data_IF_250663734547
#
_entry.id   IF_250663734547
#
_cell.length_a   1.000
_cell.length_b   1.000
_cell.length_c   1.000
_cell.angle_alpha   90.00
_cell.angle_beta   90.00
_cell.angle_gamma   90.00
#
_symmetry.space_group_name_H-M   'P 1'
#
loop_
_entity.id
_entity.type
_entity.pdbx_description
1 polymer ?
#
# COMPACT_ATOMS: atom_id res chain seq x y z
N UNK A 1 5.08 6.82 -16.70
CA UNK A 1 4.52 6.48 -15.67
C UNK A 1 5.03 4.90 -15.07
N UNK A 2 5.20 4.91 -13.85
CA UNK A 2 5.12 3.41 -13.22
C UNK A 2 4.25 2.35 -13.21
N UNK A 3 4.14 1.69 -13.71
CA UNK A 3 2.92 0.60 -14.10
C UNK A 3 2.77 -0.01 -12.33
N UNK A 4 1.69 -0.12 -12.14
CA UNK A 4 0.80 -0.64 -10.97
C UNK A 4 1.45 -2.15 -10.87
N UNK A 5 1.55 -2.80 -11.92
CA UNK A 5 2.07 -4.32 -11.49
C UNK A 5 3.89 -4.22 -10.86
N UNK A 6 4.69 -3.24 -11.22
CA UNK A 6 5.89 -2.81 -10.58
C UNK A 6 5.88 -2.47 -8.71
N UNK A 7 4.84 -1.69 -9.13
CA UNK A 7 4.46 -1.37 -7.46
C UNK A 7 3.92 -2.38 -6.51
N UNK A 8 3.21 -3.67 -7.49
CA UNK A 8 2.75 -4.59 -6.75
C UNK A 8 4.22 -5.70 -6.31
N UNK A 9 4.94 -5.97 -7.18
CA UNK A 9 5.88 -6.64 -6.73
C UNK A 9 6.77 -5.54 -5.95
N UNK A 10 7.39 -4.78 -5.91
CA UNK A 10 7.77 -3.90 -4.62
C UNK A 10 7.10 -4.44 -3.42
N UNK A 11 5.90 -4.40 -3.11
CA UNK A 11 4.61 -4.58 -2.32
C UNK A 11 5.63 -6.09 -1.69
N UNK A 12 5.26 -6.87 -2.48
CA UNK A 12 5.21 -8.50 -2.41
C UNK A 12 6.73 -8.26 -1.80
N UNK A 13 7.92 -7.72 -2.27
CA UNK A 13 9.18 -7.95 -1.50
C UNK A 13 9.19 -7.16 0.12
N UNK A 14 8.44 -6.09 -0.07
CA UNK A 14 8.43 -5.55 1.39
C UNK A 14 7.76 -6.65 2.09
N UNK A 15 6.43 -6.95 2.09
CA UNK A 15 5.79 -8.28 2.91
C UNK A 15 6.62 -9.30 3.03
N UNK A 16 7.27 -10.01 2.10
CA UNK A 16 8.17 -11.26 1.69
C UNK A 16 7.42 -12.31 1.55
N UNK A 17 5.99 -12.32 1.24
CA UNK A 17 5.16 -13.20 0.50
C UNK A 17 4.43 -12.85 -0.77
N UNK A 18 3.49 -13.48 -1.00
CA UNK A 18 2.88 -13.02 -2.02
C UNK A 18 0.92 -12.63 -2.03
N UNK A 19 1.55 -12.73 -0.36
CA UNK A 19 -0.20 -11.80 -0.09
C UNK A 19 -0.74 -10.76 -0.09
N UNK A 20 0.00 -10.08 -1.36
CA UNK A 20 -0.43 -8.58 -1.67
C UNK A 20 -1.73 -8.46 -2.12
N UNK A 21 -2.93 -7.99 -2.17
CA UNK A 21 -4.04 -7.82 -2.67
C UNK A 21 -4.26 -6.55 -3.42
N UNK A 22 -4.69 -6.58 -4.50
CA UNK A 22 -5.32 -5.45 -5.13
C UNK A 22 -6.40 -5.58 -5.25
N UNK A 23 -7.35 -4.11 -4.56
CA UNK A 23 -8.74 -3.96 -4.22
C UNK A 23 -9.37 -5.37 -4.37
N UNK A 24 -8.99 -6.09 -3.25
CA UNK A 24 -10.12 -7.36 -3.16
C UNK A 24 -11.07 -7.66 -3.34
N UNK A 25 -11.85 -8.31 -3.36
CA UNK A 25 -13.45 -8.24 -3.01
C UNK A 25 -13.57 -8.49 -1.39
N UNK A 26 -14.84 -8.21 -1.26
CA UNK A 26 -14.77 -8.55 0.56
C UNK A 26 -14.56 -10.09 0.77
N UNK A 27 -15.27 -10.23 -0.34
CA UNK A 27 -15.63 -12.23 -0.14
C UNK A 27 -13.84 -13.21 0.34
N UNK A 28 -13.37 -12.27 -0.21
CA UNK A 28 -11.83 -13.00 -0.14
C UNK A 28 -10.76 -13.71 1.16
N UNK A 29 -10.74 -14.43 1.17
CA UNK A 29 -9.89 -15.20 2.04
C UNK A 29 -8.67 -14.90 2.49
N UNK A 30 -8.34 -13.86 3.16
CA UNK A 30 -6.81 -13.78 2.87
C UNK A 30 -6.05 -13.97 3.98
N UNK A 31 -4.60 -14.59 3.80
CA UNK A 31 -3.59 -15.31 4.97
C UNK A 31 -3.06 -13.62 5.12
N UNK A 32 -2.90 -13.47 6.67
CA UNK A 32 -1.67 -13.05 7.10
C UNK A 32 -0.56 -12.93 7.69
N UNK A 33 0.21 -12.27 7.72
CA UNK A 33 0.12 -11.14 7.16
C UNK A 33 -0.04 -10.73 5.95
N UNK A 34 -0.68 -9.45 5.41
CA UNK A 34 -0.82 -9.25 3.82
C UNK A 34 -0.83 -7.48 3.94
N UNK A 35 -0.40 -6.85 2.88
CA UNK A 35 -0.71 -5.91 2.76
C UNK A 35 -2.13 -5.74 1.26
N UNK A 36 -3.44 -5.08 1.39
CA UNK A 36 -3.95 -4.60 0.77
C UNK A 36 -3.94 -3.38 0.08
N UNK A 37 -3.74 -3.15 -1.36
CA UNK A 37 -3.75 -1.73 -1.83
C UNK A 37 -4.59 -1.35 -2.83
N UNK A 38 -4.91 -0.06 -2.64
CA UNK A 38 -6.03 0.59 -3.73
C UNK A 38 -5.34 1.96 -3.81
N UNK A 39 -6.36 2.10 -5.76
CA UNK A 39 -6.09 3.38 -6.10
C UNK A 39 -7.05 4.72 -5.42
N UNK A 40 -6.13 5.52 -4.80
CA UNK A 40 -7.40 6.56 -4.07
C UNK A 40 -7.17 7.46 -4.65
N UNK A 41 -6.38 8.10 -5.46
CA UNK A 41 -6.73 9.10 -6.35
C UNK A 41 -5.51 9.19 -7.36
N UNK A 42 -5.61 10.00 -8.52
CA UNK A 42 -4.81 10.25 -9.54
C UNK A 42 -4.66 12.17 -9.82
N UNK A 43 -3.74 12.39 -8.81
CA UNK A 43 -3.58 14.21 -9.01
C UNK A 43 -3.17 14.82 -9.77
N UNK A 44 -4.09 15.38 -10.58
CA UNK A 44 -3.97 16.47 -11.54
C UNK A 44 -2.75 17.11 -11.01
N UNK A 45 -1.68 17.11 -11.46
CA UNK A 45 -1.18 18.35 -11.34
C UNK A 45 -0.57 19.21 -12.91
N UNK A 46 -1.56 20.12 -13.39
CA UNK A 46 -0.86 20.91 -14.32
C UNK A 46 0.17 21.94 -14.28
N UNK A 47 1.16 21.84 -13.62
CA UNK A 47 2.49 22.78 -13.64
C UNK A 47 3.00 22.51 -15.43
N UNK A 48 2.99 23.57 -15.59
CA UNK A 48 3.46 23.65 -16.74
C UNK A 48 2.81 22.64 -18.52
N UNK A 49 2.16 22.67 -18.25
CA UNK A 49 1.64 21.51 -19.33
C UNK A 49 2.22 20.52 -19.43
N UNK A 50 2.79 19.69 -18.41
CA UNK A 50 4.02 18.77 -18.23
C UNK A 50 2.86 17.69 -17.56
N UNK A 51 2.84 16.21 -18.51
CA UNK A 51 1.68 15.54 -18.25
C UNK A 51 2.90 14.45 -17.57
N UNK A 52 3.94 14.29 -17.46
CA UNK A 52 5.10 13.34 -17.12
C UNK A 52 5.43 13.12 -15.72
N UNK A 53 4.93 13.74 -14.99
CA UNK A 53 4.86 13.72 -13.85
C UNK A 53 3.28 13.25 -13.43
N UNK A 54 2.88 12.51 -13.92
CA UNK A 54 1.75 11.42 -13.32
C UNK A 54 1.95 10.67 -12.23
N UNK A 55 1.98 10.88 -11.07
CA UNK A 55 1.77 9.90 -9.95
C UNK A 55 0.62 9.29 -9.82
N UNK A 56 0.48 8.35 -9.35
CA UNK A 56 -1.10 7.70 -8.70
C UNK A 56 -0.85 7.66 -7.41
N UNK A 57 -2.06 8.12 -6.81
CA UNK A 57 -1.94 7.84 -5.20
C UNK A 57 -2.45 6.83 -5.14
N UNK A 58 -1.83 5.84 -4.21
CA UNK A 58 -2.64 4.71 -3.36
C UNK A 58 -2.46 4.77 -2.14
N UNK A 59 -3.56 4.57 -1.33
CA UNK A 59 -3.59 4.25 0.02
C UNK A 59 -3.25 2.54 0.28
N UNK A 60 -2.22 1.88 1.19
CA UNK A 60 -1.97 1.08 1.31
C UNK A 60 -1.93 0.51 2.60
N UNK A 61 -2.38 -0.92 3.12
CA UNK A 61 -2.74 -1.28 4.56
C UNK A 61 -2.05 -2.15 4.53
N UNK A 62 -1.25 -2.37 6.27
CA UNK A 62 -0.11 -3.66 6.25
C UNK A 62 -1.51 -4.28 7.29
N UNK A 63 -1.59 -5.28 7.41
CA UNK A 63 -2.56 -6.40 8.38
C UNK A 63 -1.39 -7.18 8.73
N UNK A 64 -1.46 -7.58 10.32
CA UNK A 64 -0.78 -7.91 10.62
C UNK A 64 -1.51 -8.56 11.76
N UNK A 65 -1.20 -9.63 12.40
CA UNK A 65 -1.61 -9.86 14.12
C UNK A 65 -0.77 -9.46 14.82
N UNK A 66 0.50 -9.13 14.35
CA UNK A 66 1.53 -8.61 15.28
C UNK A 66 1.43 -7.26 15.52
N UNK A 67 1.40 -6.57 16.31
CA UNK A 67 1.59 -5.05 16.62
C UNK A 67 3.07 -4.34 16.45
N UNK A 68 4.03 -5.39 16.59
CA UNK A 68 5.20 -4.85 16.15
C UNK A 68 6.01 -5.21 15.25
N UNK A 69 4.66 -5.52 14.22
CA UNK A 69 5.07 -6.28 12.77
C UNK A 69 6.44 -5.37 11.69
N UNK A 70 7.42 -5.99 11.67
CA UNK A 70 8.57 -5.72 10.88
C UNK A 70 8.28 -5.08 9.48
N UNK A 71 7.26 -5.24 8.97
CA UNK A 71 6.68 -5.05 7.92
C UNK A 71 6.20 -3.23 7.64
N UNK A 72 5.77 -3.42 8.80
CA UNK A 72 5.45 -1.87 8.77
C UNK A 72 6.53 -0.79 8.97
N UNK A 73 7.26 -1.22 9.61
CA UNK A 73 9.10 -0.36 9.59
C UNK A 73 9.20 -0.50 7.63
N UNK A 74 9.27 -1.50 7.34
CA UNK A 74 9.74 -1.48 5.99
C UNK A 74 8.77 -1.18 5.07
N UNK A 75 7.61 -1.02 5.09
CA UNK A 75 6.73 0.17 4.66
C UNK A 75 7.23 1.39 4.52
N UNK A 76 7.44 1.75 5.99
CA UNK A 76 7.56 2.86 6.21
C UNK A 76 9.06 3.32 5.22
N UNK A 77 9.57 3.16 5.11
CA UNK A 77 10.95 3.19 4.31
C UNK A 77 11.00 3.19 2.77
N UNK A 78 9.63 3.11 1.73
CA UNK A 78 9.63 3.09 0.67
C UNK A 78 9.37 4.77 0.71
N UNK A 79 9.85 5.08 -0.77
CA UNK A 79 10.34 6.45 -0.76
C UNK A 79 9.09 7.11 -0.79
N UNK A 80 7.80 7.05 -1.15
CA UNK A 80 7.17 7.92 -1.17
C UNK A 80 5.68 7.70 -0.18
N UNK A 81 5.94 6.67 0.80
CA UNK A 81 5.26 6.06 2.08
C UNK A 81 4.94 7.20 3.11
N UNK A 82 3.87 7.53 3.39
CA UNK A 82 3.16 8.60 5.00
C UNK A 82 2.39 7.85 5.05
N UNK A 83 2.67 7.22 6.74
CA UNK A 83 2.19 6.72 7.47
C UNK A 83 1.16 7.73 7.69
N UNK A 84 -0.06 6.92 7.85
CA UNK A 84 -1.84 7.59 7.89
C UNK A 84 -2.27 7.25 9.35
N UNK A 85 -2.09 6.18 9.57
CA UNK A 85 -3.29 6.08 10.54
C UNK A 85 -3.00 4.13 11.10
N UNK A 86 -2.95 4.64 12.49
CA UNK A 86 -3.19 2.49 13.13
C UNK A 86 -4.85 1.95 13.73
N UNK A 87 -4.70 0.96 13.25
CA UNK A 87 -6.43 0.86 13.81
C UNK A 87 -6.32 -0.58 14.29
N UNK A 88 -6.96 -1.04 15.17
CA UNK A 88 -7.72 -3.00 15.22
C UNK A 88 -8.66 -3.23 14.78
N UNK A 89 -9.01 -4.38 14.57
CA UNK A 89 -10.30 -4.40 13.78
C UNK A 89 -10.16 -6.04 13.43
N UNK A 90 -11.33 -7.28 14.28
CA UNK A 90 -11.22 -8.31 14.01
C UNK A 90 -9.68 -8.90 14.80
N UNK A 91 -8.82 -8.42 15.86
CA UNK A 91 -8.05 -8.69 16.12
C UNK A 91 -6.79 -8.57 15.57
N UNK A 92 -6.79 -7.98 14.20
CA UNK A 92 -6.09 -7.84 13.60
C UNK A 92 -5.43 -6.08 13.25
N UNK A 93 -4.11 -6.11 13.30
CA UNK A 93 -3.49 -4.62 13.41
C UNK A 93 -3.60 -3.66 11.89
N UNK A 94 -4.06 -3.11 11.96
CA UNK A 94 -4.21 -2.56 10.77
C UNK A 94 -3.10 -1.25 10.45
N UNK A 95 -2.28 -1.12 9.58
CA UNK A 95 -1.33 0.24 9.30
C UNK A 95 -1.71 0.90 7.92
N UNK A 96 -2.28 1.69 7.90
CA UNK A 96 -2.34 2.79 6.34
C UNK A 96 -1.03 3.54 6.19
N UNK A 97 -0.72 3.40 5.09
CA UNK A 97 0.05 4.84 4.74
C UNK A 97 -0.30 4.92 2.81
N UNK A 98 -0.30 6.45 2.51
CA UNK A 98 -0.23 6.39 1.75
C UNK A 98 1.02 6.76 0.70
N UNK A 99 0.72 6.11 -0.90
CA UNK A 99 2.20 6.28 -1.45
C UNK A 99 1.67 6.79 -2.86
N UNK A 100 2.74 7.72 -3.46
CA UNK A 100 2.48 8.11 -4.55
C UNK A 100 3.61 7.07 -5.74
N UNK A 101 3.40 6.50 -6.55
CA UNK A 101 4.00 5.87 -7.48
C UNK A 101 3.33 6.00 -8.96
#
# INVERSE_FOLDING_TARGET
MASRLELHEKLVNILGTRYVYFQPPESIKMKYPAIVYERSDIPNKFANDNVYLQTIKYKVTVVDSDPDSEIVERMSKFKTARFEKHYVSDGLNHDTFTIYY
#
